data_IF_098091594723
#
_entry.id   IF_098091594723
#
_cell.length_a   1.000
_cell.length_b   1.000
_cell.length_c   1.000
_cell.angle_alpha   90.00
_cell.angle_beta   90.00
_cell.angle_gamma   90.00
#
_symmetry.space_group_name_H-M   'P 1'
#
loop_
_entity.id
_entity.type
_entity.pdbx_description
1 polymer ?
#
# COMPACT_ATOMS: atom_id res chain seq x y z
N UNK A 1 40.33 15.89 -22.21
CA UNK A 1 40.07 15.71 -20.42
C UNK A 1 39.47 14.79 -20.41
N UNK A 2 40.13 13.28 -20.31
CA UNK A 2 39.71 11.86 -20.04
C UNK A 2 39.10 11.77 -19.09
N UNK A 3 37.73 11.48 -18.62
CA UNK A 3 36.76 11.07 -18.01
C UNK A 3 36.56 9.45 -17.96
N UNK A 4 37.05 8.83 -16.99
CA UNK A 4 36.42 7.38 -17.04
C UNK A 4 35.56 7.05 -15.90
N UNK A 5 34.02 7.20 -16.21
CA UNK A 5 33.06 6.95 -15.51
C UNK A 5 32.89 5.57 -14.94
N UNK A 6 33.84 5.09 -13.61
CA UNK A 6 34.02 3.95 -12.64
C UNK A 6 32.27 4.05 -12.24
N UNK A 7 31.35 3.90 -12.76
CA UNK A 7 29.80 3.40 -12.15
C UNK A 7 29.47 2.18 -11.49
N UNK A 8 30.21 0.74 -11.75
CA UNK A 8 30.00 -0.47 -11.29
C UNK A 8 31.06 -0.60 -10.18
N UNK A 9 31.72 0.19 -9.62
CA UNK A 9 32.23 0.00 -8.25
C UNK A 9 31.32 0.96 -6.77
N UNK A 10 30.51 1.83 -7.37
CA UNK A 10 29.32 2.52 -6.74
C UNK A 10 27.68 1.61 -6.61
N UNK A 11 27.29 0.72 -7.58
CA UNK A 11 27.03 -0.26 -7.54
C UNK A 11 27.24 -1.04 -6.66
N UNK A 12 28.17 -1.69 -6.41
CA UNK A 12 29.01 -3.54 -5.62
C UNK A 12 28.56 -2.35 -4.17
N UNK A 13 29.04 -1.24 -3.75
CA UNK A 13 29.15 -0.70 -2.28
C UNK A 13 27.78 -0.65 -1.93
N UNK A 14 26.67 0.01 -2.95
CA UNK A 14 25.20 0.01 -2.32
C UNK A 14 24.50 -1.54 -2.36
N UNK A 15 25.29 -2.51 -2.69
CA UNK A 15 24.61 -3.96 -2.84
C UNK A 15 25.07 -4.42 -1.37
N UNK A 16 26.09 -4.09 -1.15
CA UNK A 16 26.84 -4.90 0.28
C UNK A 16 26.34 -3.78 1.81
N UNK A 17 25.68 -2.93 1.66
CA UNK A 17 25.05 -1.78 2.57
C UNK A 17 23.50 -2.19 2.68
N UNK A 18 22.58 -3.46 2.18
CA UNK A 18 21.93 -4.43 2.40
C UNK A 18 21.72 -5.26 2.90
N UNK A 19 23.09 -5.59 3.48
CA UNK A 19 23.02 -7.05 4.18
C UNK A 19 23.66 -6.91 5.33
N UNK A 20 23.60 -5.41 5.65
CA UNK A 20 24.76 -5.47 7.18
C UNK A 20 23.50 -5.39 8.59
N UNK A 21 23.93 -6.27 9.70
CA UNK A 21 22.92 -6.36 10.25
C UNK A 21 23.36 -4.97 11.26
N UNK A 22 21.97 -3.94 11.24
CA UNK A 22 22.04 -2.96 12.14
C UNK A 22 21.75 -2.91 13.57
N UNK A 23 23.02 -2.67 14.14
CA UNK A 23 23.34 -1.99 15.66
C UNK A 23 22.21 -1.45 16.50
N UNK A 24 21.54 -2.33 17.56
CA UNK A 24 20.78 -1.52 18.32
C UNK A 24 21.48 -1.03 19.31
N UNK A 25 21.38 0.38 19.45
CA UNK A 25 21.50 1.23 20.58
C UNK A 25 20.53 0.74 21.81
N UNK A 26 21.38 0.47 22.96
CA UNK A 26 21.00 0.33 23.81
C UNK A 26 20.82 1.35 24.35
N UNK A 27 19.73 1.62 25.43
CA UNK A 27 19.50 2.87 26.35
C UNK A 27 19.26 1.94 27.75
N UNK A 28 20.02 3.05 29.07
CA UNK A 28 20.34 2.09 29.96
C UNK A 28 18.77 2.29 30.30
N UNK A 29 18.54 1.12 31.53
CA UNK A 29 17.57 0.67 32.59
C UNK A 29 17.78 1.42 33.34
N UNK A 30 16.21 2.50 33.28
CA UNK A 30 15.99 2.65 34.81
C UNK A 30 15.10 2.35 35.77
N UNK A 31 15.87 2.13 37.12
CA UNK A 31 15.07 1.05 37.66
C UNK A 31 13.74 1.35 38.24
N UNK A 32 13.06 0.15 39.23
CA UNK A 32 11.48 0.38 38.78
C UNK A 32 10.95 1.24 40.16
N UNK A 33 10.29 2.51 39.79
CA UNK A 33 9.35 2.81 40.98
C UNK A 33 8.53 2.30 41.67
N UNK A 34 8.23 1.96 42.71
CA UNK A 34 7.25 1.20 43.57
C UNK A 34 6.70 2.21 44.16
N UNK A 35 5.34 2.27 43.53
CA UNK A 35 4.30 2.75 44.42
C UNK A 35 2.82 2.46 44.30
N UNK A 36 2.22 2.67 45.44
CA UNK A 36 1.27 1.00 46.17
C UNK A 36 -0.13 0.74 45.69
N UNK A 37 -0.13 -0.32 45.40
CA UNK A 37 -2.00 -1.37 45.52
C UNK A 37 -2.76 -0.21 46.37
N UNK A 38 -3.84 0.50 44.91
CA UNK A 38 -5.47 1.05 46.07
C UNK A 38 -6.26 0.37 45.37
N UNK A 39 -7.02 -0.78 46.03
CA UNK A 39 -8.12 -1.47 46.14
C UNK A 39 -9.11 -0.47 45.77
N UNK A 40 -9.64 -0.32 44.51
CA UNK A 40 -11.23 -0.06 44.34
C UNK A 40 -11.64 -0.76 43.05
N UNK A 41 -13.44 -1.58 43.98
CA UNK A 41 -13.75 -2.04 43.12
C UNK A 41 -14.72 -1.24 41.83
N UNK A 42 -14.80 -1.73 40.67
CA UNK A 42 -15.72 -1.43 39.77
C UNK A 42 -15.73 -2.58 38.40
N UNK A 43 -17.15 -3.18 37.49
CA UNK A 43 -16.88 -3.81 36.67
C UNK A 43 -16.52 -3.63 35.81
N UNK A 44 -15.33 -3.04 35.34
CA UNK A 44 -14.93 -2.45 33.97
C UNK A 44 -13.50 -2.86 33.63
N UNK A 45 -13.28 -3.62 32.59
CA UNK A 45 -12.10 -4.66 32.27
C UNK A 45 -11.10 -3.49 32.83
N UNK A 46 -9.80 -3.87 33.17
CA UNK A 46 -8.61 -2.67 33.63
C UNK A 46 -7.57 -3.30 32.37
N UNK A 47 -6.65 -2.06 31.47
CA UNK A 47 -5.57 -2.24 30.96
C UNK A 47 -4.68 -1.19 31.20
N UNK A 48 -3.60 -2.24 30.86
CA UNK A 48 -1.88 -1.50 31.37
C UNK A 48 -1.07 -1.94 30.06
N UNK A 49 -0.34 -0.78 29.87
CA UNK A 49 0.90 -0.89 28.74
C UNK A 49 1.78 -0.55 29.09
N UNK A 50 3.21 -1.48 28.81
CA UNK A 50 4.10 -1.58 29.09
C UNK A 50 5.43 -0.72 28.70
N UNK A 51 4.81 -0.10 27.52
CA UNK A 51 5.51 1.26 27.17
C UNK A 51 4.55 2.39 26.82
N UNK A 52 4.98 4.07 26.71
CA UNK A 52 4.21 4.78 26.59
C UNK A 52 4.59 5.19 25.45
N UNK A 53 5.32 4.61 24.69
CA UNK A 53 6.31 4.87 23.40
C UNK A 53 7.12 4.49 22.63
N UNK A 54 7.42 4.56 21.16
CA UNK A 54 7.93 4.06 20.61
C UNK A 54 8.58 4.61 19.53
N UNK A 55 9.47 3.83 18.92
CA UNK A 55 10.62 4.49 17.80
C UNK A 55 10.23 4.45 16.63
N UNK A 56 9.48 4.81 15.56
CA UNK A 56 9.19 3.47 14.62
C UNK A 56 9.08 2.30 14.36
N UNK A 57 7.99 1.94 15.36
CA UNK A 57 7.45 0.44 15.81
C UNK A 57 8.22 0.22 16.84
N UNK A 58 7.62 -1.03 17.12
CA UNK A 58 8.35 -2.09 18.49
C UNK A 58 7.26 -2.53 18.70
N UNK A 59 7.43 -3.73 19.66
CA UNK A 59 6.73 -4.43 20.63
C UNK A 59 6.04 -4.18 21.85
N UNK A 60 4.94 -3.76 21.90
CA UNK A 60 4.28 -3.16 22.82
C UNK A 60 3.48 -4.37 23.68
N UNK A 61 3.37 -4.84 25.06
CA UNK A 61 2.29 -5.69 25.69
C UNK A 61 1.80 -5.21 26.22
N UNK A 62 0.26 -5.59 25.78
CA UNK A 62 -0.90 -5.04 26.82
C UNK A 62 -1.57 -6.08 27.28
N UNK A 63 -1.77 -5.44 29.02
CA UNK A 63 -1.65 -6.04 29.85
C UNK A 63 -3.46 -5.76 30.76
N UNK A 64 -3.96 -6.69 31.41
CA UNK A 64 -5.04 -6.29 32.82
C UNK A 64 -6.20 -7.48 32.88
N UNK A 65 -6.89 -7.24 33.38
CA UNK A 65 -7.99 -8.14 34.30
C UNK A 65 -9.71 -7.70 33.60
N UNK A 66 -9.87 -9.08 33.03
CA UNK A 66 -11.37 -9.01 32.61
C UNK A 66 -11.99 -10.22 33.42
N UNK A 67 -13.72 -9.88 33.32
CA UNK A 67 -14.34 -10.63 33.58
C UNK A 67 -14.22 -12.00 33.11
N UNK A 68 -14.25 -13.36 34.11
CA UNK A 68 -13.89 -14.66 34.41
C UNK A 68 -14.68 -15.19 33.33
N UNK A 69 -13.91 -15.89 32.21
CA UNK A 69 -14.64 -16.49 31.27
C UNK A 69 -14.93 -15.87 29.79
N UNK A 70 -14.60 -14.94 30.20
CA UNK A 70 -14.73 -13.59 29.02
C UNK A 70 -13.81 -13.97 27.57
N UNK A 71 -14.31 -13.37 26.47
CA UNK A 71 -13.19 -13.54 25.63
C UNK A 71 -12.57 -11.92 25.03
N UNK A 72 -11.65 -11.64 25.30
CA UNK A 72 -11.06 -10.72 25.43
C UNK A 72 -10.20 -10.68 23.96
N UNK A 73 -10.68 -8.92 23.21
CA UNK A 73 -10.59 -8.50 21.89
C UNK A 73 -9.52 -7.24 22.72
N UNK A 74 -8.70 -6.98 21.63
CA UNK A 74 -7.88 -5.64 21.75
C UNK A 74 -7.60 -5.02 20.35
N UNK A 75 -8.62 -3.63 20.50
CA UNK A 75 -8.83 -3.08 19.07
C UNK A 75 -7.76 -1.56 19.50
N UNK A 76 -7.06 -1.78 18.13
CA UNK A 76 -5.85 -0.94 18.71
C UNK A 76 -5.99 0.33 17.22
N UNK A 77 -5.68 1.83 17.46
CA UNK A 77 -6.28 1.59 15.93
C UNK A 77 -5.12 3.71 16.68
N UNK A 78 -4.98 4.14 15.04
CA UNK A 78 -4.37 5.89 15.00
C UNK A 78 -5.49 6.60 15.54
N UNK A 79 -5.08 7.59 16.78
CA UNK A 79 -6.07 8.69 16.60
C UNK A 79 -5.76 9.66 16.04
N UNK A 80 -4.75 10.12 15.89
CA UNK A 80 -4.18 11.62 15.37
C UNK A 80 -3.99 11.45 13.58
N UNK A 81 -3.71 10.81 12.97
CA UNK A 81 -3.24 10.50 11.49
C UNK A 81 -4.56 9.58 11.59
N UNK A 82 -5.27 10.58 10.35
CA UNK A 82 -6.60 9.78 8.98
C UNK A 82 -5.69 9.47 7.57
N UNK A 83 -6.20 8.76 6.86
CA UNK A 83 -6.15 8.45 5.59
C UNK A 83 -6.81 8.47 4.86
N UNK A 84 -7.39 8.75 3.33
CA UNK A 84 -7.75 8.33 2.89
C UNK A 84 -8.22 6.38 2.21
N UNK A 85 -9.25 6.43 2.24
CA UNK A 85 -9.77 5.31 1.79
C UNK A 85 -10.62 5.32 0.46
N UNK A 86 -10.78 4.79 -0.55
CA UNK A 86 -11.81 4.77 -1.68
C UNK A 86 -12.21 3.45 -1.58
N UNK A 87 -13.74 3.17 -2.66
CA UNK A 87 -13.92 1.84 -3.39
C UNK A 87 -14.78 2.78 -4.29
N UNK A 88 -14.57 1.69 -5.52
CA UNK A 88 -15.44 1.95 -6.79
C UNK A 88 -16.18 0.91 -6.79
N UNK A 89 -17.63 0.76 -6.68
CA UNK A 89 -18.74 -0.40 -6.79
C UNK A 89 -19.06 -0.22 -8.56
N UNK A 90 -18.27 -1.31 -8.57
CA UNK A 90 -18.16 -1.58 -10.61
C UNK A 90 -19.13 -2.66 -10.37
N UNK A 91 -19.40 -3.74 -9.53
CA UNK A 91 -19.71 -5.47 -10.31
C UNK A 91 -21.17 -5.46 -10.26
N UNK A 92 -21.19 -6.35 -10.79
CA UNK A 92 -22.84 -6.63 -10.79
C UNK A 92 -23.64 -7.31 -9.87
N UNK A 93 -24.52 -6.53 -9.23
CA UNK A 93 -25.22 -6.95 -7.82
C UNK A 93 -25.90 -8.27 -8.37
N UNK A 94 -25.85 -9.03 -7.77
CA UNK A 94 -26.29 -10.51 -7.97
C UNK A 94 -27.87 -10.72 -6.99
N UNK A 95 -28.13 -9.69 -6.20
CA UNK A 95 -29.62 -9.27 -6.52
C UNK A 95 -30.05 -8.28 -7.53
N UNK A 96 -29.82 -7.23 -7.89
CA UNK A 96 -30.57 -6.35 -8.58
C UNK A 96 -29.92 -6.90 -10.14
N UNK A 97 -29.08 -7.29 -10.53
CA UNK A 97 -28.57 -7.43 -12.22
C UNK A 97 -27.66 -6.68 -12.50
N UNK A 98 -28.36 -5.24 -11.82
CA UNK A 98 -27.21 -3.85 -12.30
C UNK A 98 -26.23 -3.48 -11.91
N UNK A 99 -25.31 -2.87 -12.58
CA UNK A 99 -24.52 -2.38 -12.09
C UNK A 99 -24.36 -0.96 -11.05
N UNK A 100 -24.13 -0.88 -9.86
CA UNK A 100 -24.69 0.04 -9.32
C UNK A 100 -23.84 1.61 -9.38
N UNK A 101 -22.77 1.39 -9.98
CA UNK A 101 -21.97 2.65 -10.27
C UNK A 101 -21.86 3.63 -9.16
N UNK A 102 -21.02 2.97 -7.80
CA UNK A 102 -21.51 3.78 -7.23
C UNK A 102 -19.59 4.15 -6.18
N UNK A 103 -19.33 5.46 -6.08
CA UNK A 103 -18.25 5.44 -5.64
C UNK A 103 -18.50 5.95 -3.94
N UNK A 104 -17.66 5.18 -3.55
CA UNK A 104 -17.61 5.18 -1.76
C UNK A 104 -15.95 5.80 -1.60
N UNK A 105 -15.70 6.82 -0.80
CA UNK A 105 -14.98 7.62 -0.27
C UNK A 105 -14.59 8.29 1.70
N UNK A 106 -14.03 8.21 2.03
CA UNK A 106 -13.41 8.61 3.32
C UNK A 106 -12.11 9.46 3.47
N UNK A 107 -11.87 10.43 4.30
CA UNK A 107 -10.91 11.15 4.56
C UNK A 107 -10.22 10.91 6.30
N UNK A 108 -11.47 9.70 7.02
CA UNK A 108 -11.46 9.83 8.16
C UNK A 108 -10.94 8.41 8.74
N UNK A 109 -10.51 7.62 7.96
CA UNK A 109 -9.99 6.26 8.37
C UNK A 109 -8.83 6.46 8.96
N UNK A 110 -8.86 5.72 10.02
CA UNK A 110 -7.29 5.37 10.94
C UNK A 110 -5.92 5.34 10.24
N UNK A 111 -4.94 5.63 9.67
CA UNK A 111 -3.75 5.50 9.25
C UNK A 111 -3.56 3.52 9.27
N UNK A 112 -3.17 3.85 10.90
CA UNK A 112 -2.86 2.32 11.41
C UNK A 112 -4.89 1.58 11.97
N UNK A 113 -4.84 0.20 11.86
CA UNK A 113 -5.72 -0.47 12.58
C UNK A 113 -5.50 -1.73 12.56
N UNK A 114 -5.77 -2.20 13.93
CA UNK A 114 -5.46 -3.53 14.20
C UNK A 114 -6.12 -4.28 15.22
N UNK A 115 -7.16 -5.84 15.52
CA UNK A 115 -7.56 -6.08 16.11
C UNK A 115 -6.88 -7.47 16.27
N UNK A 116 -6.57 -7.34 17.62
CA UNK A 116 -6.22 -8.65 18.19
C UNK A 116 -7.30 -9.71 18.96
N UNK A 117 -7.17 -11.09 18.30
CA UNK A 117 -8.06 -12.17 18.90
C UNK A 117 -7.43 -12.58 19.88
N UNK A 118 -7.93 -13.83 20.89
CA UNK A 118 -7.43 -14.94 21.40
C UNK A 118 -6.49 -15.79 20.65
N UNK A 119 -5.82 -16.66 21.06
CA UNK A 119 -4.83 -17.46 20.63
C UNK A 119 -5.72 -18.68 20.39
N UNK A 120 -6.36 -18.60 20.62
CA UNK A 120 -7.80 -20.02 20.23
C UNK A 120 -8.52 -20.08 18.57
N UNK A 121 -8.87 -18.72 18.64
CA UNK A 121 -8.98 -18.23 17.05
C UNK A 121 -7.81 -18.37 16.44
N UNK A 122 -6.80 -18.56 16.04
CA UNK A 122 -5.69 -18.88 15.21
C UNK A 122 -6.02 -19.80 13.77
N UNK A 123 -7.00 -21.02 14.36
CA UNK A 123 -6.82 -21.78 12.88
C UNK A 123 -8.47 -20.53 12.02
N UNK A 124 -9.39 -19.98 12.90
CA UNK A 124 -9.56 -18.99 11.79
C UNK A 124 -9.37 -17.78 11.06
N UNK A 125 -8.10 -17.53 11.72
CA UNK A 125 -7.46 -16.02 11.28
C UNK A 125 -6.49 -17.08 9.98
N UNK A 126 -6.20 -18.65 9.78
CA UNK A 126 -5.13 -18.93 9.21
C UNK A 126 -6.05 -19.36 7.89
N UNK A 127 -7.10 -19.50 7.90
CA UNK A 127 -8.35 -19.99 6.92
C UNK A 127 -7.94 -18.47 6.21
N UNK A 128 -8.51 -17.65 6.76
CA UNK A 128 -8.58 -16.36 6.18
C UNK A 128 -7.17 -16.31 5.78
N UNK A 129 -6.27 -16.39 6.23
CA UNK A 129 -4.94 -15.97 5.22
C UNK A 129 -4.85 -17.13 4.03
N UNK A 130 -5.65 -18.14 3.92
CA UNK A 130 -5.25 -19.21 2.85
C UNK A 130 -6.39 -18.44 1.59
N UNK A 131 -7.38 -18.00 2.32
CA UNK A 131 -8.62 -17.69 1.38
C UNK A 131 -8.22 -16.14 0.36
N UNK A 132 -6.99 -15.97 0.62
CA UNK A 132 -6.45 -15.02 -0.71
C UNK A 132 -7.50 -13.68 -0.66
N UNK A 133 -7.82 -13.64 -2.30
CA UNK A 133 -8.55 -12.37 -2.44
C UNK A 133 -10.33 -12.68 -2.19
N UNK A 134 -10.43 -13.57 -1.95
CA UNK A 134 -11.94 -13.85 -1.61
C UNK A 134 -12.50 -13.55 -0.22
N UNK A 135 -11.93 -13.57 0.61
CA UNK A 135 -12.31 -13.46 2.02
C UNK A 135 -13.18 -12.33 2.09
N UNK A 136 -14.05 -12.47 3.06
CA UNK A 136 -14.85 -11.15 3.20
C UNK A 136 -14.35 -11.09 4.78
N UNK A 137 -14.05 -9.50 4.85
CA UNK A 137 -13.69 -9.33 6.52
C UNK A 137 -14.64 -9.22 7.70
N UNK A 138 -15.87 -8.74 7.15
CA UNK A 138 -17.39 -9.25 7.54
C UNK A 138 -17.57 -10.42 8.27
N UNK A 139 -17.92 -11.21 7.33
CA UNK A 139 -17.82 -12.92 7.60
C UNK A 139 -16.41 -13.21 8.49
N UNK A 140 -15.31 -13.03 8.52
CA UNK A 140 -14.27 -13.45 9.11
C UNK A 140 -14.66 -12.72 10.59
N UNK A 141 -14.87 -11.66 10.73
CA UNK A 141 -15.08 -11.20 11.91
C UNK A 141 -16.36 -11.19 12.54
N UNK A 142 -17.52 -11.73 11.74
CA UNK A 142 -18.29 -12.59 12.88
C UNK A 142 -17.97 -14.18 13.58
N UNK A 143 -17.34 -14.95 12.74
CA UNK A 143 -16.62 -15.90 12.55
C UNK A 143 -15.56 -15.90 14.15
N UNK A 144 -14.99 -14.87 14.12
CA UNK A 144 -14.03 -14.84 15.18
C UNK A 144 -14.87 -14.26 16.71
N UNK A 145 -15.90 -13.63 16.32
CA UNK A 145 -16.50 -12.97 16.97
C UNK A 145 -16.29 -11.94 17.79
N UNK A 146 -15.03 -11.13 16.65
CA UNK A 146 -14.13 -9.68 16.74
C UNK A 146 -15.32 -8.46 16.22
N UNK A 147 -16.48 -8.89 15.86
CA UNK A 147 -17.32 -7.34 15.35
C UNK A 147 -17.73 -6.73 16.73
N UNK A 148 -17.73 -7.24 17.96
CA UNK A 148 -18.15 -6.79 18.86
C UNK A 148 -17.10 -5.61 19.44
N UNK A 149 -15.30 -5.92 19.07
CA UNK A 149 -14.78 -4.96 19.38
C UNK A 149 -14.48 -3.74 18.09
N UNK A 150 -14.85 -4.05 17.11
CA UNK A 150 -14.70 -3.20 15.56
C UNK A 150 -15.67 -2.11 16.17
N UNK A 151 -15.14 -0.86 16.21
CA UNK A 151 -15.78 0.50 17.27
C UNK A 151 -14.82 1.20 16.24
N UNK A 152 -13.72 2.00 15.80
CA UNK A 152 -13.26 3.54 15.33
C UNK A 152 -13.44 3.28 14.08
N UNK A 153 -13.10 2.53 12.95
CA UNK A 153 -13.72 2.60 11.60
C UNK A 153 -15.42 2.45 11.47
N UNK A 154 -16.14 1.82 12.59
CA UNK A 154 -17.48 1.57 11.99
C UNK A 154 -18.12 3.09 12.52
N UNK A 155 -17.97 3.98 12.96
CA UNK A 155 -18.26 5.33 12.94
C UNK A 155 -17.79 6.18 12.03
N UNK A 156 -16.71 6.25 10.95
CA UNK A 156 -16.39 7.16 9.93
C UNK A 156 -17.40 7.52 9.04
N UNK A 157 -16.89 9.24 8.83
CA UNK A 157 -18.08 9.33 7.85
C UNK A 157 -17.35 9.01 6.39
N UNK A 158 -18.66 8.44 5.69
CA UNK A 158 -18.44 7.93 4.05
C UNK A 158 -19.35 8.79 3.35
N UNK A 159 -18.57 9.36 2.60
CA UNK A 159 -19.63 9.90 1.79
C UNK A 159 -19.88 9.07 0.36
N UNK A 160 -20.75 8.46 -0.30
CA UNK A 160 -21.51 7.85 -1.45
C UNK A 160 -21.57 8.69 -2.64
N UNK A 161 -20.88 8.53 -3.57
CA UNK A 161 -21.48 9.34 -4.88
C UNK A 161 -21.93 8.46 -5.71
N UNK A 162 -23.28 9.08 -6.28
CA UNK A 162 -23.29 8.26 -7.87
C UNK A 162 -22.62 8.83 -9.14
N UNK A 163 -21.88 7.45 -9.44
CA UNK A 163 -20.74 8.08 -10.52
C UNK A 163 -21.57 7.35 -11.92
N UNK A 164 -20.98 8.10 -13.22
CA UNK A 164 -21.31 7.17 -14.15
C UNK A 164 -20.14 7.26 -14.82
N UNK A 165 -20.15 6.46 -15.67
CA UNK A 165 -18.85 6.50 -16.36
C UNK A 165 -18.48 7.62 -17.14
N UNK A 166 -19.20 8.65 -17.20
CA UNK A 166 -19.08 9.67 -18.21
C UNK A 166 -18.10 10.97 -17.24
N UNK A 167 -18.95 10.93 -15.98
CA UNK A 167 -18.37 11.42 -14.80
C UNK A 167 -16.91 10.80 -14.41
N UNK A 168 -16.60 10.04 -14.33
CA UNK A 168 -15.13 8.85 -14.00
C UNK A 168 -14.29 9.53 -14.95
N UNK A 169 -14.81 9.78 -16.35
CA UNK A 169 -14.15 9.94 -17.74
C UNK A 169 -13.46 11.63 -17.56
N UNK A 170 -14.42 12.36 -17.00
CA UNK A 170 -13.87 13.69 -16.65
C UNK A 170 -13.39 14.10 -15.35
N UNK A 171 -13.10 13.39 -14.72
CA UNK A 171 -12.42 13.26 -13.37
C UNK A 171 -13.78 13.81 -12.27
N UNK A 172 -14.78 13.64 -12.25
CA UNK A 172 -15.91 13.97 -11.87
C UNK A 172 -16.77 12.82 -10.77
N UNK A 173 -16.62 13.08 -9.64
CA UNK A 173 -16.92 11.91 -8.43
C UNK A 173 -18.11 11.75 -9.21
N UNK A 174 -19.37 12.59 -9.98
CA UNK A 174 -20.49 12.21 -9.72
C UNK A 174 -21.67 13.16 -8.71
N UNK A 175 -22.71 12.42 -8.46
CA UNK A 175 -23.58 13.38 -7.45
C UNK A 175 -23.42 12.48 -6.01
N UNK A 176 -23.29 13.44 -5.19
CA UNK A 176 -23.58 13.27 -3.97
C UNK A 176 -24.60 13.08 -3.30
N UNK A 177 -24.61 11.55 -3.12
CA UNK A 177 -26.07 11.14 -2.58
C UNK A 177 -26.58 11.40 -0.83
N UNK A 178 -27.25 11.10 -0.08
CA UNK A 178 -27.97 11.07 0.98
C UNK A 178 -26.99 10.21 2.20
N UNK A 179 -26.60 11.07 2.54
CA UNK A 179 -26.37 10.01 4.34
C UNK A 179 -26.70 8.76 4.37
N UNK A 180 -25.42 8.11 4.76
CA UNK A 180 -25.96 6.17 4.79
C UNK A 180 -26.57 6.24 6.21
N UNK A 181 -27.67 5.23 6.85
CA UNK A 181 -27.70 4.68 8.03
C UNK A 181 -26.83 4.27 8.68
N UNK A 182 -26.69 3.72 9.83
CA UNK A 182 -25.16 3.30 10.32
C UNK A 182 -25.07 1.94 10.37
N UNK A 183 -25.74 1.23 10.21
CA UNK A 183 -25.62 -0.21 9.68
C UNK A 183 -24.83 -0.48 8.58
N UNK A 184 -25.79 0.21 7.42
CA UNK A 184 -24.78 0.55 6.14
C UNK A 184 -23.17 1.48 6.19
N UNK A 185 -23.42 2.32 7.04
CA UNK A 185 -22.20 2.84 7.13
C UNK A 185 -20.78 1.76 7.93
N UNK A 186 -21.40 1.13 8.81
CA UNK A 186 -20.75 0.16 9.45
C UNK A 186 -20.26 -0.99 8.37
N UNK A 187 -21.07 -1.70 8.05
CA UNK A 187 -21.01 -2.45 6.11
C UNK A 187 -19.67 -1.98 5.02
N UNK A 188 -19.98 -0.66 4.66
CA UNK A 188 -19.01 0.11 3.90
C UNK A 188 -17.56 0.33 4.63
N UNK A 189 -18.03 0.57 5.70
CA UNK A 189 -16.44 1.13 6.31
C UNK A 189 -15.64 -0.67 6.46
N UNK A 190 -16.00 -1.98 6.32
CA UNK A 190 -15.74 -3.11 6.44
C UNK A 190 -15.05 -3.27 5.47
N UNK A 191 -15.86 -3.03 4.31
CA UNK A 191 -15.47 -3.39 2.97
C UNK A 191 -14.16 -2.24 2.39
N UNK A 192 -14.32 -0.91 2.65
CA UNK A 192 -13.29 0.46 2.86
C UNK A 192 -11.58 -0.44 3.41
N UNK A 193 -12.27 -0.72 4.50
CA UNK A 193 -10.76 -1.45 5.67
C UNK A 193 -10.27 -2.73 4.69
N UNK A 194 -10.96 -3.19 4.57
CA UNK A 194 -10.61 -4.20 3.90
C UNK A 194 -9.91 -3.84 2.70
N UNK A 195 -10.46 -3.10 1.57
CA UNK A 195 -9.94 -2.49 0.17
C UNK A 195 -8.77 -1.68 0.91
N UNK A 196 -8.59 -0.90 1.95
CA UNK A 196 -6.92 -0.75 2.11
C UNK A 196 -5.88 -1.46 2.74
N UNK A 197 -6.27 -2.37 3.63
CA UNK A 197 -5.50 -3.03 3.85
C UNK A 197 -4.86 -4.56 3.64
N UNK A 198 -5.92 -4.81 2.64
CA UNK A 198 -5.85 -6.26 1.95
C UNK A 198 -5.66 -6.99 2.73
N UNK A 199 -4.95 -7.59 3.45
CA UNK A 199 -4.29 -8.90 3.71
C UNK A 199 -4.89 -9.11 5.33
N UNK A 200 -5.73 -9.61 5.66
CA UNK A 200 -5.79 -10.31 6.99
C UNK A 200 -4.63 -10.24 7.95
N UNK A 201 -4.23 -10.50 8.07
CA UNK A 201 -2.97 -10.37 8.69
C UNK A 201 -1.81 -9.17 9.14
N UNK A 202 -2.65 -7.94 8.25
CA UNK A 202 -2.33 -6.52 8.75
C UNK A 202 -3.59 -5.69 9.51
N UNK A 203 -4.83 -6.71 9.26
CA UNK A 203 -5.89 -6.29 10.50
C UNK A 203 -6.27 -6.92 11.36
N UNK A 204 -5.75 -8.15 11.54
CA UNK A 204 -6.17 -9.15 12.74
C UNK A 204 -4.85 -9.80 13.45
N UNK A 205 -4.61 -10.01 14.37
CA UNK A 205 -3.29 -10.87 14.77
C UNK A 205 -4.01 -11.64 16.21
N UNK A 206 -3.76 -12.95 16.34
CA UNK A 206 -3.95 -14.23 17.46
C UNK A 206 -3.08 -14.30 18.44
N UNK A 207 -3.14 -12.95 19.13
CA UNK A 207 -1.60 -12.83 19.78
C UNK A 207 -2.29 -12.42 21.43
N UNK A 208 -3.56 -12.50 21.60
CA UNK A 208 -4.13 -12.33 23.02
C UNK A 208 -3.96 -13.89 23.54
N UNK A 209 -3.28 -14.07 24.83
CA UNK A 209 -3.36 -15.13 25.47
C UNK A 209 -4.45 -14.68 27.42
N UNK A 210 -5.38 -15.55 27.38
CA UNK A 210 -5.93 -15.06 28.32
C UNK A 210 -5.76 -16.18 29.54
N UNK A 211 -5.67 -15.91 30.88
CA UNK A 211 -5.49 -16.60 32.19
C UNK A 211 -7.16 -17.66 32.38
N UNK A 212 -7.44 -18.61 32.77
CA UNK A 212 -8.84 -19.37 33.65
C UNK A 212 -8.75 -17.97 35.37
N UNK A 213 -7.93 -17.10 34.89
CA UNK A 213 -8.16 -16.22 36.45
C UNK A 213 -9.25 -14.77 35.92
N UNK A 214 -9.18 -14.87 34.82
CA UNK A 214 -9.61 -13.73 33.72
C UNK A 214 -7.91 -12.33 33.48
N UNK A 215 -7.22 -13.17 33.77
CA UNK A 215 -5.97 -11.84 33.72
C UNK A 215 -5.54 -12.15 32.10
N UNK A 216 -5.62 -11.14 31.77
CA UNK A 216 -5.17 -11.00 30.01
C UNK A 216 -3.68 -10.46 29.56
N UNK A 217 -3.04 -11.08 28.54
CA UNK A 217 -1.53 -10.36 27.90
C UNK A 217 -1.88 -10.66 26.49
N UNK A 218 -1.66 -9.43 25.85
CA UNK A 218 -1.54 -9.05 24.43
C UNK A 218 -0.71 -8.53 23.31
N UNK A 219 0.39 -9.34 22.89
CA UNK A 219 1.43 -8.90 22.80
C UNK A 219 1.15 -7.90 21.18
N UNK A 220 0.93 -7.05 20.91
CA UNK A 220 0.90 -6.19 19.96
C UNK A 220 2.76 -5.68 19.05
N UNK A 221 2.59 -6.18 17.82
CA UNK A 221 3.85 -6.01 17.02
C UNK A 221 3.16 -4.65 16.07
N UNK A 222 4.14 -3.21 16.48
CA UNK A 222 3.97 -2.39 15.47
C UNK A 222 4.77 -2.51 14.54
N UNK A 223 4.61 -2.84 13.30
CA UNK A 223 5.55 -2.66 12.25
C UNK A 223 6.48 -1.17 12.34
N UNK A 224 7.35 -1.50 11.43
CA UNK A 224 8.43 -0.30 11.47
C UNK A 224 7.26 0.43 10.09
N UNK A 225 7.94 1.57 10.15
CA UNK A 225 7.27 2.56 8.83
C UNK A 225 5.82 2.82 8.93
N UNK A 226 5.18 3.07 10.61
CA UNK A 226 3.84 3.35 10.49
C UNK A 226 3.58 4.97 10.94
N UNK A 227 2.16 5.54 11.31
CA UNK A 227 2.33 6.78 11.12
C UNK A 227 2.68 7.33 12.72
N UNK A 228 3.11 8.19 12.99
CA UNK A 228 3.50 9.23 13.62
C UNK A 228 2.54 9.60 14.82
N UNK A 229 2.53 9.75 16.29
CA UNK A 229 1.09 10.43 16.86
C UNK A 229 0.61 9.19 17.41
N UNK A 230 -0.14 9.42 18.06
CA UNK A 230 -0.94 9.23 19.15
C UNK A 230 -1.62 7.18 18.75
N UNK A 231 -1.91 5.96 18.99
CA UNK A 231 -2.14 5.18 18.80
C UNK A 231 -3.24 5.06 20.62
N UNK A 232 -4.42 4.71 20.28
CA UNK A 232 -5.08 4.23 21.17
C UNK A 232 -5.43 2.70 20.71
N UNK A 233 -5.37 1.99 22.65
CA UNK A 233 -5.76 0.75 22.35
C UNK A 233 -6.81 0.51 23.58
N UNK A 234 -8.23 -0.33 22.73
CA UNK A 234 -9.68 -0.55 24.11
C UNK A 234 -9.68 -1.78 23.99
N UNK A 235 -9.97 -2.33 24.94
CA UNK A 235 -10.23 -3.57 25.18
C UNK A 235 -11.60 -3.70 25.42
N UNK A 236 -12.02 -5.16 24.86
CA UNK A 236 -13.06 -5.14 24.73
C UNK A 236 -13.60 -6.74 24.92
N UNK A 237 -14.11 -7.09 26.18
CA UNK A 237 -14.56 -8.28 26.89
C UNK A 237 -16.06 -8.95 26.44
N UNK A 238 -16.18 -9.58 25.92
CA UNK A 238 -17.24 -10.44 25.68
C UNK A 238 -17.91 -11.56 26.22
N UNK A 239 -18.59 -11.06 27.33
CA UNK A 239 -19.12 -11.87 28.82
C UNK A 239 -20.04 -12.97 28.36
N UNK A 240 -20.90 -12.57 27.30
CA UNK A 240 -22.49 -13.78 26.54
C UNK A 240 -22.46 -13.37 25.45
N UNK A 241 -22.68 -14.60 24.65
CA UNK A 241 -23.70 -13.99 23.36
C UNK A 241 -24.80 -14.75 23.55
N UNK A 242 -25.80 -14.29 23.61
CA UNK A 242 -26.96 -14.68 22.97
C UNK A 242 -27.78 -14.85 22.27
N UNK A 243 -28.08 -15.83 21.20
CA UNK A 243 -28.55 -15.33 19.75
C UNK A 243 -30.06 -15.88 20.14
N UNK A 244 -30.54 -15.09 19.55
CA UNK A 244 -32.44 -15.19 20.09
C UNK A 244 -33.07 -15.56 18.64
N UNK A 245 -33.20 -16.13 17.71
CA UNK A 245 -33.39 -16.22 16.25
C UNK A 245 -32.33 -15.79 15.44
N UNK A 246 -32.67 -14.47 14.23
CA UNK A 246 -31.68 -14.05 13.72
C UNK A 246 -30.57 -12.35 14.47
N UNK A 247 -30.88 -12.90 15.68
CA UNK A 247 -30.61 -11.25 16.54
C UNK A 247 -29.54 -11.78 17.23
N UNK A 248 -28.26 -11.30 17.45
CA UNK A 248 -27.20 -11.79 18.32
C UNK A 248 -26.61 -10.65 19.23
N UNK A 249 -27.71 -10.91 20.32
CA UNK A 249 -27.27 -9.76 21.62
C UNK A 249 -25.73 -10.59 22.27
N UNK A 250 -24.79 -9.02 22.27
CA UNK A 250 -23.59 -9.24 23.08
C UNK A 250 -23.69 -8.16 23.94
N UNK A 251 -23.60 -9.19 24.59
CA UNK A 251 -23.06 -8.58 26.10
C UNK A 251 -21.39 -8.29 26.28
N UNK A 252 -21.01 -7.28 26.22
CA UNK A 252 -19.15 -6.67 25.88
C UNK A 252 -19.16 -5.50 27.50
N UNK A 253 -18.59 -5.69 27.91
CA UNK A 253 -17.70 -4.66 28.38
C UNK A 253 -16.07 -3.92 27.72
N UNK A 254 -16.47 -2.68 27.94
CA UNK A 254 -15.35 -1.91 27.44
C UNK A 254 -14.55 -1.46 28.22
N UNK A 255 -13.50 -1.47 28.14
CA UNK A 255 -12.01 -0.36 28.85
C UNK A 255 -12.20 0.82 28.55
N UNK A 256 -11.11 1.33 29.65
CA UNK A 256 -10.86 2.67 29.22
C UNK A 256 -10.10 2.75 27.89
N UNK A 257 -9.94 4.42 27.43
CA UNK A 257 -8.95 4.06 26.15
C UNK A 257 -7.94 4.53 26.57
N UNK A 258 -5.98 3.62 26.47
CA UNK A 258 -5.00 3.62 26.81
C UNK A 258 -4.49 4.27 25.43
N UNK A 259 -3.30 5.30 25.49
CA UNK A 259 -2.66 5.61 24.28
C UNK A 259 -1.31 5.59 24.51
N UNK A 260 -0.95 5.31 23.79
CA UNK A 260 1.03 5.42 23.53
C UNK A 260 0.92 5.99 22.00
N UNK A 261 2.12 7.13 22.12
CA UNK A 261 2.91 7.72 21.28
C UNK A 261 3.77 6.94 20.60
N UNK A 262 3.66 7.01 19.14
CA UNK A 262 4.85 6.80 18.04
C UNK A 262 5.73 7.90 17.57
N UNK A 263 7.10 7.87 17.97
CA UNK A 263 7.82 9.28 17.43
C UNK A 263 8.41 8.82 15.81
N UNK A 264 8.72 9.64 14.73
CA UNK A 264 9.80 8.60 13.86
C UNK A 264 10.95 10.41 14.23
N UNK A 265 11.72 9.62 13.40
CA UNK A 265 12.57 10.64 13.35
C UNK A 265 13.41 10.36 11.75
N UNK A 266 13.94 11.90 11.28
CA UNK A 266 14.30 11.99 10.03
C UNK A 266 15.82 11.00 9.98
N UNK A 267 16.20 10.18 8.67
CA UNK A 267 15.41 10.52 7.42
C UNK A 267 14.11 9.80 7.04
N UNK A 268 13.10 9.23 8.46
CA UNK A 268 12.31 8.68 7.83
C UNK A 268 11.05 9.77 7.88
N UNK A 269 9.93 9.86 6.92
CA UNK A 269 9.31 10.99 6.99
C UNK A 269 7.75 10.05 6.50
N UNK A 270 6.86 10.68 7.28
CA UNK A 270 5.66 10.19 7.26
C UNK A 270 4.62 10.90 6.17
N UNK A 271 4.20 10.08 5.10
CA UNK A 271 3.38 10.53 4.06
C UNK A 271 2.00 10.71 4.36
N UNK A 272 1.61 11.64 4.44
CA UNK A 272 -0.29 11.95 4.85
C UNK A 272 -1.40 10.87 4.04
N UNK A 273 -0.69 11.45 2.72
CA UNK A 273 -1.47 10.59 1.54
C UNK A 273 -1.29 9.27 1.53
N UNK A 274 -0.27 8.40 1.83
CA UNK A 274 0.01 6.79 1.74
C UNK A 274 -0.30 6.16 2.91
N UNK A 275 -0.12 7.24 4.38
CA UNK A 275 -0.55 6.43 5.47
C UNK A 275 0.31 5.87 6.27
N UNK A 276 1.56 5.80 5.50
CA UNK A 276 2.87 4.98 5.88
C UNK A 276 4.19 6.02 5.90
N UNK A 277 4.85 5.62 6.83
CA UNK A 277 6.50 6.34 6.82
C UNK A 277 6.83 5.55 5.54
N UNK A 278 8.49 6.76 5.03
CA UNK A 278 9.51 5.92 4.37
C UNK A 278 10.57 6.41 4.37
N UNK A 279 11.74 6.14 4.49
CA UNK A 279 13.13 6.64 4.85
C UNK A 279 13.63 7.17 3.23
N UNK A 280 13.36 8.66 2.93
CA UNK A 280 13.12 9.39 1.55
C UNK A 280 14.79 9.11 0.79
N UNK A 281 15.79 8.88 1.51
CA UNK A 281 17.10 8.75 0.34
C UNK A 281 16.95 7.30 -0.22
N UNK A 282 16.43 6.36 0.02
CA UNK A 282 16.49 4.97 -0.84
C UNK A 282 14.97 5.27 -1.93
N UNK A 283 13.97 5.89 -1.86
CA UNK A 283 13.40 5.83 -2.89
C UNK A 283 14.02 7.14 -3.73
N UNK A 284 14.23 8.01 -3.38
CA UNK A 284 14.95 9.36 -4.01
C UNK A 284 16.69 8.48 -5.19
N UNK A 285 17.39 7.73 -4.43
CA UNK A 285 18.37 7.75 -4.89
C UNK A 285 17.64 6.17 -6.37
N UNK A 286 16.90 5.91 -5.98
CA UNK A 286 16.00 4.70 -7.19
C UNK A 286 15.67 5.61 -8.18
N UNK A 287 14.58 6.57 -7.73
CA UNK A 287 13.96 7.26 -8.76
C UNK A 287 15.12 7.96 -9.82
N UNK A 288 16.08 8.59 -9.30
CA UNK A 288 16.92 9.35 -9.77
C UNK A 288 18.04 8.28 -10.77
N UNK A 289 18.38 6.78 -10.38
CA UNK A 289 18.60 6.14 -10.88
C UNK A 289 17.80 6.17 -12.37
N UNK A 290 16.93 5.59 -11.80
CA UNK A 290 15.85 5.01 -12.73
C UNK A 290 15.78 5.92 -13.94
N UNK A 291 15.69 7.21 -13.94
CA UNK A 291 15.01 8.57 -14.42
C UNK A 291 15.89 8.98 -15.26
N UNK A 292 17.33 8.70 -14.95
CA UNK A 292 18.85 8.63 -15.70
C UNK A 292 18.48 8.09 -17.01
N UNK A 293 18.43 6.54 -16.46
CA UNK A 293 18.33 5.41 -17.36
C UNK A 293 17.24 5.07 -18.33
N UNK A 294 16.36 6.17 -18.31
CA UNK A 294 14.79 6.56 -18.65
C UNK A 294 14.65 7.51 -19.50
N UNK A 295 15.16 8.65 -19.43
CA UNK A 295 15.76 9.44 -20.21
C UNK A 295 16.63 9.12 -21.88
N UNK A 296 17.62 8.20 -21.03
CA UNK A 296 18.43 7.81 -22.02
C UNK A 296 18.14 6.66 -23.10
N UNK A 297 17.03 6.16 -22.77
CA UNK A 297 16.30 4.96 -23.42
C UNK A 297 14.95 5.89 -23.74
N UNK A 298 15.05 7.51 -23.99
CA UNK A 298 13.47 8.11 -24.40
C UNK A 298 12.41 7.73 -23.93
N UNK A 299 12.18 6.76 -23.36
CA UNK A 299 11.20 6.26 -22.02
C UNK A 299 10.61 6.97 -21.07
N UNK A 300 10.85 7.72 -20.63
CA UNK A 300 11.33 8.74 -19.23
C UNK A 300 10.73 8.07 -17.97
N UNK A 301 11.48 6.34 -17.79
CA UNK A 301 11.43 5.59 -16.53
C UNK A 301 10.29 5.34 -16.02
N UNK A 302 8.87 5.93 -16.28
CA UNK A 302 7.49 5.54 -15.44
C UNK A 302 7.30 4.11 -15.28
N UNK A 303 7.41 3.65 -16.57
CA UNK A 303 7.27 1.83 -17.02
C UNK A 303 7.61 1.08 -15.79
N UNK A 304 9.15 1.53 -16.03
CA UNK A 304 10.24 1.06 -14.32
C UNK A 304 9.39 1.32 -13.09
N UNK A 305 9.39 2.58 -13.19
CA UNK A 305 9.61 3.22 -11.63
C UNK A 305 8.44 3.21 -11.08
N UNK A 306 7.03 2.62 -11.67
CA UNK A 306 6.33 2.31 -10.84
C UNK A 306 5.91 1.04 -10.41
N UNK A 307 6.47 0.24 -11.12
CA UNK A 307 6.45 -1.64 -10.41
C UNK A 307 7.69 -1.75 -9.04
N UNK A 308 8.43 -1.39 -9.97
CA UNK A 308 9.23 -1.37 -8.47
C UNK A 308 9.35 0.15 -7.25
N UNK A 309 8.38 0.89 -7.11
CA UNK A 309 8.21 1.57 -6.19
C UNK A 309 7.40 0.87 -4.85
N UNK A 310 6.33 0.28 -6.00
CA UNK A 310 5.06 -0.26 -5.16
C UNK A 310 5.73 -1.67 -4.63
N UNK A 311 6.37 -2.54 -5.08
CA UNK A 311 6.90 -3.85 -5.01
C UNK A 311 8.02 -3.48 -3.84
N UNK A 312 8.82 -2.43 -3.67
CA UNK A 312 10.28 -2.35 -2.84
C UNK A 312 9.53 -1.73 -1.56
N UNK A 313 8.90 -0.85 -1.49
CA UNK A 313 7.93 0.23 -0.70
C UNK A 313 6.18 -0.33 -0.58
N UNK A 314 5.95 -0.12 1.06
CA UNK A 314 4.69 -0.55 1.21
C UNK A 314 3.71 0.66 1.00
N UNK A 315 4.14 1.49 -0.48
CA UNK A 315 2.92 2.52 -0.88
C UNK A 315 1.93 2.25 -1.36
N UNK A 316 0.82 2.63 -1.74
CA UNK A 316 -0.44 2.57 -2.35
C UNK A 316 -0.22 2.89 -3.58
N UNK A 317 -0.75 2.03 -4.35
CA UNK A 317 -0.41 1.91 -5.83
C UNK A 317 -1.13 3.59 -6.69
N UNK A 318 -1.96 3.59 -6.02
CA UNK A 318 -3.05 5.25 -6.42
C UNK A 318 -2.04 6.22 -5.98
N UNK A 319 -0.82 6.37 -5.12
CA UNK A 319 -0.35 7.74 -4.81
C UNK A 319 1.13 7.30 -5.40
N UNK A 320 1.27 6.04 -5.53
CA UNK A 320 2.62 5.83 -6.39
C UNK A 320 2.40 6.25 -8.00
N UNK A 321 1.39 6.11 -8.45
CA UNK A 321 0.91 6.62 -9.77
C UNK A 321 0.91 7.98 -9.97
N UNK A 322 0.17 8.77 -8.91
CA UNK A 322 0.15 10.46 -8.78
C UNK A 322 0.99 10.92 -8.61
N UNK A 323 2.82 10.54 -7.86
CA UNK A 323 3.68 11.29 -7.94
C UNK A 323 4.29 10.56 -9.14
N UNK A 324 4.61 9.13 -10.19
CA UNK A 324 5.67 8.72 -11.05
C UNK A 324 5.02 10.05 -11.96
N UNK A 325 3.33 10.11 -12.17
CA UNK A 325 3.37 10.97 -13.18
C UNK A 325 4.07 12.28 -13.68
N UNK A 326 3.88 13.45 -12.49
CA UNK A 326 4.70 14.65 -12.72
C UNK A 326 6.54 14.10 -12.88
N UNK A 327 7.19 13.37 -11.98
CA UNK A 327 8.56 12.92 -12.48
C UNK A 327 8.65 12.42 -13.58
N UNK A 328 7.85 11.71 -14.48
CA UNK A 328 7.90 11.38 -16.06
C UNK A 328 7.92 12.68 -16.64
N UNK A 329 6.57 13.46 -16.58
CA UNK A 329 6.53 14.98 -17.60
C UNK A 329 7.83 15.56 -17.19
N UNK A 330 8.75 15.97 -16.47
CA UNK A 330 9.62 16.73 -15.91
C UNK A 330 10.97 16.04 -16.44
N UNK A 331 11.13 14.92 -16.38
CA UNK A 331 11.96 14.23 -16.92
C UNK A 331 12.18 14.07 -18.50
N UNK A 332 11.10 14.04 -18.92
CA UNK A 332 10.64 14.13 -20.70
C UNK A 332 10.87 15.30 -20.73
N UNK A 333 10.23 16.22 -20.28
CA UNK A 333 10.46 17.81 -20.63
C UNK A 333 12.07 18.15 -20.81
N UNK A 334 12.88 17.99 -19.42
CA UNK A 334 14.01 18.02 -19.67
C UNK A 334 14.74 17.23 -20.45
N UNK A 335 14.52 15.85 -21.27
CA UNK A 335 14.83 15.09 -22.25
C UNK A 335 14.67 15.87 -23.42
N UNK A 336 13.59 16.22 -24.08
CA UNK A 336 13.33 16.94 -25.17
C UNK A 336 14.22 18.41 -25.46
N UNK A 337 14.25 19.54 -24.00
CA UNK A 337 15.35 19.72 -23.75
C UNK A 337 16.80 19.79 -24.41
N UNK A 338 17.15 18.91 -23.89
CA UNK A 338 18.39 18.16 -24.25
C UNK A 338 18.89 18.02 -25.36
N UNK A 339 18.08 17.33 -26.20
CA UNK A 339 18.04 16.64 -27.37
C UNK A 339 17.70 17.47 -27.98
N UNK A 340 17.13 18.75 -28.34
CA UNK A 340 16.81 19.71 -28.94
C UNK A 340 18.04 20.60 -29.09
N UNK A 341 18.99 20.97 -28.14
CA UNK A 341 20.16 21.71 -28.41
C UNK A 341 21.26 20.78 -29.08
N UNK A 342 20.86 19.33 -29.04
CA UNK A 342 21.84 19.05 -29.90
C UNK A 342 21.57 18.52 -31.30
N UNK A 343 20.18 19.33 -31.63
CA UNK A 343 19.59 19.06 -33.04
C UNK A 343 19.04 17.58 -33.10
N UNK A 344 18.99 16.70 -32.02
CA UNK A 344 18.59 15.28 -32.67
C UNK A 344 17.04 15.11 -32.70
N UNK A 345 16.50 15.93 -32.63
CA UNK A 345 14.68 15.93 -32.76
C UNK A 345 14.78 16.00 -34.08
N UNK A 346 13.54 15.14 -34.67
CA UNK A 346 12.65 15.08 -35.93
C UNK A 346 11.36 15.65 -35.28
N UNK A 347 11.28 17.10 -35.00
CA UNK A 347 10.10 17.88 -34.66
C UNK A 347 8.28 17.19 -35.16
N UNK A 348 8.70 16.94 -36.96
CA UNK A 348 7.81 16.45 -37.55
C UNK A 348 6.99 14.95 -37.04
N UNK A 349 8.10 14.22 -36.89
CA UNK A 349 7.84 12.95 -36.19
C UNK A 349 7.33 12.79 -34.71
N UNK A 350 8.22 13.75 -34.26
CA UNK A 350 8.20 14.13 -32.47
C UNK A 350 6.28 14.26 -32.53
N UNK A 351 5.85 15.25 -32.89
CA UNK A 351 4.84 15.84 -32.71
C UNK A 351 3.52 14.92 -33.30
N UNK A 352 4.17 14.27 -35.03
CA UNK A 352 2.73 12.99 -34.94
C UNK A 352 2.64 11.66 -34.20
N UNK A 353 4.08 11.34 -33.98
CA UNK A 353 3.48 10.15 -32.37
C UNK A 353 3.30 10.63 -31.56
N UNK A 354 3.59 11.93 -31.25
CA UNK A 354 2.92 12.67 -29.62
C UNK A 354 1.55 12.87 -29.72
N UNK A 355 1.29 13.43 -30.81
CA UNK A 355 -0.47 13.26 -31.05
C UNK A 355 -1.24 11.75 -31.19
N UNK A 356 -0.46 11.10 -31.55
CA UNK A 356 -1.24 9.88 -31.70
C UNK A 356 -1.02 9.21 -29.88
N UNK A 357 0.30 9.07 -29.82
CA UNK A 357 0.36 8.87 -28.00
C UNK A 357 -0.73 9.39 -27.30
N UNK A 358 -1.05 10.87 -27.17
CA UNK A 358 -2.19 11.69 -26.56
C UNK A 358 -3.08 10.82 -26.85
N UNK A 359 -4.07 10.27 -28.09
CA UNK A 359 -4.94 10.07 -28.59
C UNK A 359 -5.37 8.42 -27.69
N UNK A 360 -4.23 8.00 -27.78
CA UNK A 360 -3.77 6.56 -27.28
C UNK A 360 -4.38 6.40 -26.07
N UNK A 361 -3.59 7.78 -25.30
CA UNK A 361 -3.86 7.62 -23.54
C UNK A 361 -5.07 7.98 -22.87
N UNK A 362 -5.76 8.59 -23.65
CA UNK A 362 -7.26 8.85 -24.04
C UNK A 362 -8.17 7.08 -24.33
N UNK A 363 -7.69 7.01 -25.20
CA UNK A 363 -8.76 5.72 -25.69
C UNK A 363 -8.52 4.53 -25.30
N UNK A 364 -6.97 4.34 -24.58
CA UNK A 364 -6.52 3.33 -24.29
C UNK A 364 -7.56 2.28 -22.80
N UNK A 365 -7.50 3.47 -21.93
CA UNK A 365 -7.90 3.29 -20.28
C UNK A 365 -9.38 3.06 -20.48
N UNK A 366 -10.09 3.48 -21.81
CA UNK A 366 -11.79 3.40 -22.18
C UNK A 366 -11.68 1.60 -22.46
N UNK A 367 -10.45 0.96 -23.46
CA UNK A 367 -10.81 0.10 -23.97
C UNK A 367 -10.75 -0.96 -22.85
N UNK A 368 -9.51 -0.87 -21.92
CA UNK A 368 -9.72 -1.46 -20.69
C UNK A 368 -10.16 -1.57 -19.85
N UNK A 369 -11.63 -0.93 -19.69
CA UNK A 369 -12.30 -0.74 -18.89
C UNK A 369 -13.57 -1.89 -19.64
N UNK A 370 -13.34 -2.29 -20.47
CA UNK A 370 -14.66 -2.59 -21.69
C UNK A 370 -14.16 -4.34 -21.11
N UNK A 371 -13.01 -4.30 -21.00
CA UNK A 371 -12.16 -6.50 -20.77
C UNK A 371 -12.32 -6.59 -19.47
N UNK A 372 -12.33 -7.60 -19.15
CA UNK A 372 -11.78 -8.37 -18.18
C UNK A 372 -10.27 -8.77 -17.95
N UNK A 373 -10.09 -7.96 -16.58
CA UNK A 373 -8.66 -7.93 -16.06
C UNK A 373 -7.85 -9.42 -16.63
N UNK A 374 -8.62 -11.03 -16.52
CA UNK A 374 -7.63 -11.63 -17.36
C UNK A 374 -8.03 -12.39 -18.53
N UNK A 375 -8.54 -11.14 -19.49
CA UNK A 375 -8.55 -11.55 -21.20
C UNK A 375 -7.85 -10.43 -21.23
N UNK A 376 -7.20 -8.85 -20.38
CA UNK A 376 -6.11 -8.18 -20.96
C UNK A 376 -5.05 -8.74 -20.73
N UNK A 377 -4.65 -9.83 -19.41
CA UNK A 377 -3.66 -10.08 -19.08
C UNK A 377 -2.79 -11.22 -20.26
N UNK A 378 -4.03 -11.78 -20.71
CA UNK A 378 -3.93 -12.66 -22.07
C UNK A 378 -3.80 -12.14 -23.58
N UNK A 379 -4.18 -11.25 -23.42
CA UNK A 379 -4.05 -10.12 -24.74
C UNK A 379 -2.58 -9.51 -24.50
N UNK A 380 -2.23 -8.71 -23.43
CA UNK A 380 -1.32 -8.27 -23.10
C UNK A 380 0.30 -9.29 -23.60
N UNK A 381 0.13 -10.63 -22.33
CA UNK A 381 0.97 -11.74 -22.78
C UNK A 381 1.41 -12.02 -24.35
N UNK A 382 -0.04 -12.02 -25.29
CA UNK A 382 0.53 -12.50 -26.34
C UNK A 382 0.81 -11.11 -27.20
N UNK A 383 0.75 -10.31 -26.79
CA UNK A 383 1.61 -8.81 -27.66
C UNK A 383 2.72 -8.85 -27.08
N UNK A 384 3.72 -9.60 -25.87
CA UNK A 384 4.37 -9.39 -25.66
C UNK A 384 5.06 -10.40 -26.83
N UNK A 385 4.79 -11.35 -26.48
CA UNK A 385 5.30 -12.98 -26.82
C UNK A 385 5.48 -12.32 -28.65
N UNK A 386 4.69 -12.04 -29.22
CA UNK A 386 4.73 -11.43 -30.45
C UNK A 386 6.10 -10.60 -30.63
N UNK A 387 5.95 -9.92 -29.71
CA UNK A 387 6.88 -8.76 -29.80
C UNK A 387 8.03 -9.44 -29.40
N UNK A 388 8.39 -9.78 -28.84
CA UNK A 388 9.82 -11.04 -28.16
C UNK A 388 10.01 -11.77 -29.47
N UNK A 389 9.26 -12.17 -30.33
CA UNK A 389 9.51 -13.01 -31.13
C UNK A 389 9.87 -12.11 -32.34
N UNK A 390 9.27 -11.43 -32.33
CA UNK A 390 9.67 -10.36 -33.89
C UNK A 390 11.20 -9.39 -33.31
N UNK A 391 11.37 -9.35 -32.21
CA UNK A 391 12.76 -8.90 -31.46
C UNK A 391 13.66 -9.84 -31.72
N UNK A 392 13.25 -11.12 -31.46
CA UNK A 392 14.19 -12.41 -31.74
C UNK A 392 14.53 -12.47 -33.26
N UNK A 393 13.48 -12.57 -34.40
CA UNK A 393 13.79 -12.42 -35.58
C UNK A 393 14.63 -11.47 -36.04
N UNK A 394 14.40 -10.01 -35.80
CA UNK A 394 15.50 -9.07 -36.15
C UNK A 394 16.44 -9.08 -35.19
N UNK A 395 17.16 -9.95 -34.86
CA UNK A 395 18.00 -10.14 -33.98
C UNK A 395 18.74 -11.44 -34.65
N UNK A 396 18.18 -11.95 -36.04
CA UNK A 396 18.34 -13.13 -36.49
C UNK A 396 19.57 -12.62 -37.35
N UNK A 397 20.84 -13.19 -38.10
CA UNK A 397 21.78 -12.79 -38.82
C UNK A 397 20.91 -12.97 -40.38
N UNK A 398 20.00 -13.82 -40.49
CA UNK A 398 19.42 -13.41 -42.08
C UNK A 398 18.47 -12.76 -41.91
N UNK A 399 17.83 -11.76 -41.21
CA UNK A 399 17.20 -10.43 -41.36
C UNK A 399 18.00 -8.86 -41.53
N UNK A 400 19.12 -8.90 -40.83
CA UNK A 400 20.39 -8.14 -40.69
C UNK A 400 20.81 -8.43 -42.02
N UNK A 401 20.70 -9.28 -42.88
CA UNK A 401 21.79 -9.72 -43.79
C UNK A 401 21.02 -8.59 -45.37
N UNK A 402 19.57 -8.62 -44.88
CA UNK A 402 18.34 -8.41 -46.12
C UNK A 402 17.95 -6.66 -46.01
N UNK A 403 18.61 -6.03 -44.60
CA UNK A 403 18.12 -4.41 -44.50
C UNK A 403 19.57 -3.76 -44.20
N UNK A 404 18.95 -2.78 -45.48
CA UNK A 404 20.39 -2.29 -46.32
C UNK A 404 20.27 -1.12 -45.56
N UNK A 405 19.46 -0.80 -44.57
CA UNK A 405 19.18 0.61 -43.46
C UNK A 405 20.24 0.00 -41.90
N UNK A 406 20.11 -1.10 -41.87
CA UNK A 406 20.56 -1.53 -40.51
C UNK A 406 22.21 -1.84 -40.79
N UNK A 407 22.16 -2.60 -42.07
CA UNK A 407 23.96 -2.87 -42.54
C UNK A 407 24.46 -1.23 -42.52
N UNK A 408 24.01 -0.08 -42.90
CA UNK A 408 24.51 1.14 -42.47
C UNK A 408 24.66 1.33 -41.84
N UNK A 409 23.84 1.36 -40.98
CA UNK A 409 24.11 1.64 -39.30
C UNK A 409 24.97 0.83 -38.32
N UNK A 410 24.70 -0.48 -38.75
CA UNK A 410 26.03 -1.17 -37.82
C UNK A 410 27.75 -0.79 -39.24
N UNK A 411 27.37 -0.56 -40.53
CA UNK A 411 29.03 0.06 -40.91
C UNK A 411 29.13 1.41 -40.30
N UNK A 412 27.93 2.30 -39.94
CA UNK A 412 28.71 3.17 -39.39
C UNK A 412 29.59 3.81 -37.69
N UNK A 413 28.35 2.33 -37.40
CA UNK A 413 28.69 2.54 -35.52
C UNK A 413 29.94 1.72 -35.26
N UNK A 414 30.78 0.70 -36.40
CA UNK A 414 31.80 -0.03 -36.74
C UNK A 414 32.66 1.05 -36.67
N UNK A 415 32.51 1.92 -38.22
CA UNK A 415 33.54 2.97 -38.29
C UNK A 415 33.60 3.74 -37.48
N UNK A 416 32.94 4.33 -36.51
CA UNK A 416 33.05 5.27 -35.46
C UNK A 416 34.11 4.27 -34.23
N UNK A 417 33.66 3.64 -33.74
CA UNK A 417 34.13 2.41 -33.23
C UNK A 417 35.44 2.83 -32.72
N UNK A 418 35.92 2.09 -34.52
CA UNK A 418 37.52 2.08 -35.06
C UNK A 418 37.80 3.00 -34.86
N UNK A 419 37.81 4.02 -35.33
CA UNK A 419 38.29 5.66 -35.25
C UNK A 419 38.06 5.95 -33.38
N UNK A 420 37.26 5.68 -32.77
CA UNK A 420 37.23 5.67 -31.03
C UNK A 420 38.74 4.89 -30.66
N UNK A 421 38.60 3.66 -31.16
CA UNK A 421 39.72 2.71 -30.67
C UNK A 421 41.44 3.57 -31.33
N UNK A 422 41.09 3.62 -32.72
CA UNK A 422 42.42 4.50 -32.95
C UNK A 422 43.01 6.22 -32.55
N UNK A 423 41.99 6.31 -31.94
CA UNK A 423 42.11 7.52 -31.10
C UNK A 423 42.82 7.81 -29.47
N UNK A 424 42.66 6.28 -29.42
CA UNK A 424 43.07 5.96 -28.17
C UNK A 424 44.28 5.16 -27.56
N UNK A 425 44.77 4.39 -28.87
CA UNK A 425 46.37 4.24 -29.05
C UNK A 425 46.67 5.40 -29.56
#
# INVERSE_FOLDING_TARGET
>A
MNIKFRVLPIIALAMALLFAPRVQAEQPAAAPAVAPAAVASSAAATINIDKTSLNDGGDITVSGKAPAGSQVYVEVFSSDKKVRANRFDGKKDEKTGKIPYKFYITTDMPAFYKILVPKEMAGEFDKAKAAGKDWKYSEVLKKMGADAAYSAPAKIKIDNYQATIMASIIGSRGTLLPQMDEKATKSESMKLVKGRFRSPGKLLGANVEIQPDGTYTAKLNLPPSQAPGKYNVIVTAVTERIKEGDKETVKKVKSEVVSFDNKISFPTMYLNNAGTSINLLWPFLLCLVISIFGILMGAGGGFILNPILVTLFPLPHTIVAGTVMPTVLFAQATGIMNYNKVKFINWKLGIGIGCAMLVGGFIGPKLTEMITLDQFKFLFGWVLLVLAALMFWQTTPGYLANNKKEQAILKEFKKRAEAAVKAKG
#
